data_IF_799477912244
#
_entry.id   IF_799477912244
#
_cell.length_a   1.000
_cell.length_b   1.000
_cell.length_c   1.000
_cell.angle_alpha   90.00
_cell.angle_beta   90.00
_cell.angle_gamma   90.00
#
_symmetry.space_group_name_H-M   'P 1'
#
loop_
_entity.id
_entity.type
_entity.pdbx_description
1 polymer ?
#
# COMPACT_ATOMS: atom_id res chain seq x y z
N UNK A 1 1.04 2.52 18.27
CA UNK A 1 0.25 1.68 17.89
C UNK A 1 -0.74 1.17 19.07
N UNK A 2 -0.59 2.09 20.25
CA UNK A 2 -1.74 2.14 21.42
C UNK A 2 -3.03 1.92 21.28
N UNK A 3 -3.16 2.85 20.39
CA UNK A 3 -5.04 3.52 20.53
C UNK A 3 -5.46 2.51 18.63
N UNK A 4 -4.80 2.23 18.04
CA UNK A 4 -5.43 1.73 16.76
C UNK A 4 -4.60 0.02 16.40
N UNK A 5 -5.79 -0.92 15.71
CA UNK A 5 -5.58 -1.67 15.33
C UNK A 5 -4.24 -2.00 13.97
N UNK A 6 -5.16 -0.43 12.96
CA UNK A 6 -4.67 -0.73 11.83
C UNK A 6 -4.27 0.73 11.78
N UNK A 7 -2.59 1.26 11.34
CA UNK A 7 -1.99 2.34 11.55
C UNK A 7 -1.89 2.66 9.50
N UNK A 8 -1.98 3.93 8.99
CA UNK A 8 -2.13 3.88 8.21
C UNK A 8 -1.33 5.29 7.99
N UNK A 9 -0.14 5.64 7.05
CA UNK A 9 0.50 6.69 6.73
C UNK A 9 0.95 6.90 5.52
N UNK A 10 0.73 8.21 5.18
CA UNK A 10 1.38 8.87 3.59
C UNK A 10 2.41 9.89 3.76
N UNK A 11 3.42 9.21 2.60
CA UNK A 11 4.53 9.92 2.38
C UNK A 11 5.70 9.56 3.49
N UNK A 12 6.86 10.27 3.58
CA UNK A 12 7.89 9.68 4.34
C UNK A 12 8.67 8.31 4.09
N UNK A 13 7.74 7.63 2.70
CA UNK A 13 8.63 6.61 2.30
C UNK A 13 9.12 6.89 0.64
N UNK A 14 10.11 7.08 0.54
CA UNK A 14 10.81 7.29 -0.77
C UNK A 14 12.12 6.19 -1.10
N UNK A 15 12.63 6.64 -2.20
CA UNK A 15 13.67 6.74 -2.64
C UNK A 15 14.95 7.04 -2.18
N UNK A 16 14.93 8.26 -1.31
CA UNK A 16 15.85 9.58 -1.18
C UNK A 16 16.38 8.38 0.45
N UNK A 17 17.74 9.97 1.27
CA UNK A 17 17.83 9.18 1.73
C UNK A 17 17.82 9.05 3.63
N UNK A 18 16.93 9.90 3.52
CA UNK A 18 15.96 9.44 5.27
C UNK A 18 14.40 8.40 4.57
N UNK A 19 14.48 7.40 4.49
CA UNK A 19 13.26 6.30 4.67
C UNK A 19 12.78 6.56 6.40
N UNK A 20 12.80 7.42 6.52
CA UNK A 20 12.43 7.63 8.55
C UNK A 20 11.77 6.57 8.67
N UNK A 21 10.25 6.55 7.88
CA UNK A 21 9.01 5.41 8.46
C UNK A 21 9.75 3.94 8.62
N UNK A 22 10.56 3.49 7.64
CA UNK A 22 10.97 1.85 7.43
C UNK A 22 12.17 1.91 8.63
N UNK A 23 13.09 3.20 8.52
CA UNK A 23 14.02 2.93 10.30
C UNK A 23 13.03 3.01 11.62
N UNK A 24 11.99 3.90 11.75
CA UNK A 24 11.38 4.17 13.09
C UNK A 24 10.80 2.92 12.62
N UNK A 25 10.09 1.62 12.06
CA UNK A 25 9.33 0.59 12.47
C UNK A 25 10.34 -0.34 12.81
N UNK A 26 11.86 -0.66 12.30
CA UNK A 26 12.96 -1.59 12.20
C UNK A 26 13.48 -0.88 13.93
N UNK A 27 13.69 0.46 14.37
CA UNK A 27 14.22 0.72 15.55
C UNK A 27 12.81 0.06 16.50
N UNK A 28 11.42 -0.13 16.31
CA UNK A 28 10.41 -0.06 17.45
C UNK A 28 10.18 -1.34 17.47
N UNK A 29 11.05 -2.77 17.01
CA UNK A 29 10.61 -3.81 16.72
C UNK A 29 9.88 -4.24 15.84
N UNK A 30 9.43 -3.61 14.63
CA UNK A 30 8.10 -4.35 13.78
C UNK A 30 8.88 -5.22 12.72
N UNK A 31 8.59 -6.00 11.97
CA UNK A 31 8.23 -6.73 11.01
C UNK A 31 7.86 -6.40 9.78
N UNK A 32 9.21 -6.18 8.84
CA UNK A 32 8.64 -5.44 7.45
C UNK A 32 8.52 -6.29 6.54
N UNK A 33 6.95 -6.93 6.11
CA UNK A 33 6.96 -8.08 5.27
C UNK A 33 7.71 -7.35 3.42
N UNK A 34 7.52 -6.07 3.41
CA UNK A 34 7.77 -5.64 1.91
C UNK A 34 7.96 -4.16 2.05
N UNK A 35 8.80 -3.85 1.14
CA UNK A 35 9.16 -1.83 1.38
C UNK A 35 8.89 -1.62 -0.15
N UNK A 36 8.38 -2.43 -0.97
CA UNK A 36 8.71 -2.12 -2.29
C UNK A 36 7.46 -3.34 -2.94
N UNK A 37 6.94 -2.52 -3.95
CA UNK A 37 6.11 -3.02 -4.91
C UNK A 37 6.03 -3.26 -6.41
N UNK A 38 5.96 -4.89 -6.95
CA UNK A 38 5.91 -4.70 -8.40
C UNK A 38 4.43 -3.70 -8.97
N UNK A 39 4.49 -2.25 -9.18
CA UNK A 39 3.42 -2.14 -9.61
C UNK A 39 3.83 -0.69 -10.29
N UNK A 40 2.59 0.20 -10.50
CA UNK A 40 2.42 1.74 -10.50
C UNK A 40 1.27 2.07 -10.80
N UNK A 41 1.25 3.08 -10.62
CA UNK A 41 1.68 3.60 -9.40
C UNK A 41 1.85 2.99 -7.85
N UNK A 42 2.87 3.27 -7.33
CA UNK A 42 2.81 2.97 -5.82
C UNK A 42 4.02 1.89 -5.22
N UNK A 43 5.44 1.76 -6.49
CA UNK A 43 6.62 1.40 -6.14
C UNK A 43 6.56 1.62 -4.40
N UNK A 44 6.75 2.28 -3.90
CA UNK A 44 7.97 2.38 -2.34
C UNK A 44 7.10 1.91 -1.04
N UNK A 45 5.53 1.57 -1.56
CA UNK A 45 4.88 1.06 -0.59
C UNK A 45 5.07 0.27 0.79
N UNK A 46 5.15 0.37 1.81
CA UNK A 46 5.44 -0.74 3.21
C UNK A 46 4.39 -0.89 3.49
N UNK A 47 4.74 -2.78 4.14
CA UNK A 47 3.53 -3.30 4.97
C UNK A 47 4.51 -3.97 5.98
N UNK A 48 4.25 -3.56 7.06
CA UNK A 48 4.44 -4.12 8.36
C UNK A 48 3.59 -4.77 9.30
N UNK A 49 4.16 -5.75 10.69
CA UNK A 49 3.68 -5.64 11.48
C UNK A 49 4.26 -5.81 12.98
N UNK A 50 3.27 -4.82 14.00
CA UNK A 50 4.19 -4.95 15.15
C UNK A 50 3.19 -5.44 16.21
N UNK A 51 3.05 -6.47 17.55
CA UNK A 51 2.15 -6.92 18.22
C UNK A 51 1.29 -7.08 17.84
N UNK A 52 0.67 -7.82 16.85
CA UNK A 52 -0.22 -8.37 16.04
C UNK A 52 -1.01 -7.51 15.21
N UNK A 53 -0.32 -6.00 15.46
CA UNK A 53 -1.36 -4.95 14.60
C UNK A 53 -0.58 -4.35 13.34
N UNK A 54 -1.32 -4.20 12.34
CA UNK A 54 -0.99 -3.86 10.95
C UNK A 54 -0.48 -2.30 10.79
N UNK A 55 0.26 -1.73 9.92
CA UNK A 55 0.82 -1.12 9.81
C UNK A 55 1.29 -0.64 7.71
N UNK A 56 0.14 0.23 7.05
CA UNK A 56 0.73 0.54 5.63
C UNK A 56 1.53 1.84 5.66
N UNK A 57 2.70 2.20 4.88
CA UNK A 57 3.31 3.08 4.67
C UNK A 57 3.59 3.66 3.06
N UNK A 58 2.38 4.50 2.82
CA UNK A 58 1.75 4.29 1.49
C UNK A 58 2.56 5.76 1.28
N UNK A 59 3.29 5.75 -0.53
CA UNK A 59 3.82 6.83 -0.82
C UNK A 59 2.85 8.07 -0.82
N UNK A 60 3.99 9.31 -0.79
CA UNK A 60 3.40 10.34 -0.61
C UNK A 60 2.99 11.30 -1.89
N UNK A 61 2.87 11.16 -2.93
CA UNK A 61 2.33 11.12 -4.26
C UNK A 61 0.67 10.47 -4.22
N UNK A 62 -0.56 11.78 -3.66
CA UNK A 62 -1.63 11.64 -3.70
C UNK A 62 -2.60 10.35 -4.84
N UNK A 63 -1.97 10.69 -5.86
CA UNK A 63 -2.32 8.95 -6.61
C UNK A 63 -1.59 7.92 -6.24
N UNK A 64 -0.88 7.94 -6.13
CA UNK A 64 0.04 6.50 -5.83
C UNK A 64 -0.58 6.16 -3.99
N UNK A 65 -0.62 7.46 -3.29
CA UNK A 65 -1.46 7.01 -2.58
C UNK A 65 -2.90 6.77 -1.97
N UNK A 66 -3.67 6.76 -3.12
CA UNK A 66 -4.78 6.70 -3.13
C UNK A 66 -5.39 5.07 -3.94
N UNK A 67 -4.59 4.74 -4.61
CA UNK A 67 -4.10 3.43 -5.35
C UNK A 67 -3.44 1.95 -4.39
N UNK A 68 -2.67 2.67 -3.67
CA UNK A 68 -2.11 1.79 -2.86
C UNK A 68 -3.21 1.14 -1.24
N UNK A 69 -4.01 2.73 -0.95
CA UNK A 69 -5.17 2.56 -0.13
C UNK A 69 -6.10 1.34 -0.32
N UNK A 70 -6.52 1.25 -1.62
CA UNK A 70 -7.59 0.68 -2.46
C UNK A 70 -6.91 -1.00 -2.48
N UNK A 71 -5.97 -1.15 -3.26
CA UNK A 71 -5.36 -2.49 -3.28
C UNK A 71 -4.67 -2.65 -2.14
N UNK A 72 -4.34 -2.26 -1.26
CA UNK A 72 -3.96 -2.70 0.11
C UNK A 72 -4.86 -2.68 1.42
N UNK A 73 -4.70 -1.40 1.84
CA UNK A 73 -5.60 -1.22 3.17
C UNK A 73 -6.95 -1.79 3.57
N UNK A 74 -7.50 -1.40 2.33
CA UNK A 74 -9.28 -1.67 1.96
C UNK A 74 -9.19 -2.97 2.20
N UNK A 75 -8.51 -4.40 1.63
CA UNK A 75 -9.21 -5.28 1.82
C UNK A 75 -8.20 -5.72 2.83
N UNK A 76 -7.47 -5.29 3.69
CA UNK A 76 -6.78 -5.87 4.64
C UNK A 76 -7.91 -5.43 5.76
N UNK A 77 -8.36 -3.95 6.23
CA UNK A 77 -9.40 -3.35 6.86
C UNK A 77 -10.87 -4.43 6.72
N UNK A 78 -11.19 -4.58 5.67
CA UNK A 78 -12.51 -5.49 5.03
C UNK A 78 -12.12 -6.92 5.58
N UNK A 79 -10.96 -7.80 5.89
CA UNK A 79 -10.28 -8.76 6.36
C UNK A 79 -10.94 -8.92 7.46
N UNK A 80 -10.35 -7.52 8.01
CA UNK A 80 -9.87 -8.02 10.02
C UNK A 80 -11.40 -7.69 10.48
N UNK A 81 -12.49 -6.88 9.61
CA UNK A 81 -13.86 -6.61 10.12
C UNK A 81 -15.04 -7.85 9.82
N UNK A 82 -14.34 -8.76 9.28
CA UNK A 82 -15.26 -9.96 8.30
C UNK A 82 -16.03 -9.81 7.31
N UNK A 83 -15.67 -8.64 6.53
CA UNK A 83 -16.37 -8.10 5.75
C UNK A 83 -16.28 -8.70 4.01
N UNK A 84 -16.97 -9.22 3.13
CA UNK A 84 -17.06 -9.46 2.24
C UNK A 84 -17.66 -8.44 0.82
N UNK A 85 -17.53 -8.00 -0.18
CA UNK A 85 -16.20 -8.41 -0.79
C UNK A 85 -14.76 -7.41 -0.31
N UNK A 86 -13.82 -8.24 -0.38
CA UNK A 86 -12.40 -8.09 0.16
C UNK A 86 -11.73 -6.49 -0.55
N UNK A 87 -12.04 -6.92 -1.78
CA UNK A 87 -11.57 -5.81 -2.83
C UNK A 87 -13.03 -4.86 -3.39
N UNK A 88 -12.21 -4.04 -4.03
CA UNK A 88 -13.33 -2.76 -5.05
C UNK A 88 -13.73 -4.13 -5.97
N UNK A 89 -14.95 -4.16 -6.71
CA UNK A 89 -15.39 -4.80 -7.72
C UNK A 89 -14.73 -4.40 -9.21
N UNK A 90 -14.68 -5.48 -9.35
CA UNK A 90 -14.08 -5.99 -10.95
C UNK A 90 -15.15 -6.03 -12.46
N UNK A 91 -14.91 -5.30 -13.42
CA UNK A 91 -15.42 -5.65 -13.99
C UNK A 91 -14.83 -5.91 -15.74
N UNK A 92 -14.97 -6.15 -16.81
CA UNK A 92 -14.39 -6.69 -18.01
C UNK A 92 -15.33 -5.19 -18.99
N UNK A 93 -13.79 -4.95 -19.57
CA UNK A 93 -14.44 -3.49 -20.61
C UNK A 93 -13.36 -3.84 -21.51
N UNK A 94 -14.09 -3.21 -22.99
CA UNK A 94 -12.92 -2.87 -23.92
C UNK A 94 -12.82 -1.26 -24.12
N UNK A 95 -11.30 -1.44 -23.89
CA UNK A 95 -10.83 -0.14 -24.58
C UNK A 95 -11.60 0.82 -25.64
N UNK A 96 -11.82 2.18 -25.48
CA UNK A 96 -11.92 3.00 -26.84
C UNK A 96 -11.06 3.88 -27.14
N UNK A 97 -10.01 3.97 -26.27
CA UNK A 97 -8.30 4.55 -27.40
C UNK A 97 -7.47 3.31 -27.16
N UNK A 98 -6.20 3.40 -28.06
CA UNK A 98 -4.92 2.95 -26.92
C UNK A 98 -4.72 3.07 -25.63
N UNK A 99 -4.12 2.03 -25.06
CA UNK A 99 -3.76 2.31 -23.29
C UNK A 99 -2.42 1.71 -23.77
N UNK A 100 -1.13 2.99 -23.04
CA UNK A 100 -0.24 2.37 -23.46
C UNK A 100 0.19 1.85 -21.78
N UNK A 101 0.57 0.44 -21.97
CA UNK A 101 1.17 -0.12 -20.50
C UNK A 101 2.47 -0.49 -20.36
N UNK A 102 3.27 0.13 -19.39
CA UNK A 102 4.68 -0.48 -18.81
C UNK A 102 4.41 -1.51 -18.87
N UNK A 103 6.16 -2.66 -19.76
CA UNK A 103 6.03 -3.97 -19.66
C UNK A 103 6.53 -3.87 -18.95
N UNK A 104 6.78 -3.69 -17.70
CA UNK A 104 7.30 -4.50 -16.10
C UNK A 104 6.81 -4.48 -15.48
N UNK A 105 5.67 -3.33 -14.89
CA UNK A 105 4.83 -3.38 -13.85
C UNK A 105 3.49 -3.14 -14.68
N UNK A 106 2.71 -3.89 -13.73
CA UNK A 106 1.35 -3.22 -13.73
C UNK A 106 1.27 -2.10 -13.34
N UNK A 107 0.28 -1.67 -14.78
CA UNK A 107 -0.46 -0.28 -14.19
C UNK A 107 -2.05 -0.09 -13.28
N UNK A 108 -2.17 0.74 -12.48
CA UNK A 108 -3.31 1.02 -12.36
C UNK A 108 -3.74 2.04 -12.86
N UNK A 109 -4.59 2.36 -13.85
CA UNK A 109 -5.01 3.72 -14.91
C UNK A 109 -6.28 3.94 -14.11
#
# INVERSE_FOLDING_TARGET
FEAADVIISTGGVSMGEVDCVKRCLIDMGAEIHFGRVNMKPGKPTTFATLNGKIFFALPGNPVSAMVCFHVFATPAVRKLRGVAPLGLPTVKATVSHDVRLDRERPEYH
#
